data_IF_162280080021
#
_entry.id   IF_162280080021
#
_cell.length_a   1.000
_cell.length_b   1.000
_cell.length_c   1.000
_cell.angle_alpha   90.00
_cell.angle_beta   90.00
_cell.angle_gamma   90.00
#
_symmetry.space_group_name_H-M   'P 1'
#
loop_
_entity.id
_entity.type
_entity.pdbx_description
1 polymer ?
#
# COMPACT_ATOMS: atom_id res chain seq x y z
N UNK A 1 -8.04 4.06 58.26
CA UNK A 1 -8.39 2.87 57.16
C UNK A 1 -9.74 2.63 55.93
N UNK A 2 -10.50 3.02 56.06
CA UNK A 2 -11.54 3.80 55.20
C UNK A 2 -11.37 4.47 54.21
N UNK A 3 -10.44 5.34 54.51
CA UNK A 3 -10.09 6.59 53.16
C UNK A 3 -8.68 5.82 52.79
N UNK A 4 -7.59 5.03 53.03
CA UNK A 4 -7.13 4.40 52.53
C UNK A 4 -7.28 3.14 51.42
N UNK A 5 -8.64 2.81 51.54
CA UNK A 5 -9.24 1.62 50.93
C UNK A 5 -9.91 2.44 50.19
N UNK A 6 -10.67 3.58 50.52
CA UNK A 6 -11.23 4.51 49.02
C UNK A 6 -10.44 4.71 48.00
N UNK A 7 -9.04 5.38 48.60
CA UNK A 7 -7.67 5.57 47.38
C UNK A 7 -7.49 4.53 46.27
N UNK A 8 -7.20 3.52 47.40
CA UNK A 8 -7.10 2.37 46.60
C UNK A 8 -7.35 1.71 45.99
N UNK A 9 -8.57 1.68 45.64
CA UNK A 9 -10.26 1.18 44.89
C UNK A 9 -10.13 2.09 44.12
N UNK A 10 -9.90 3.48 43.75
CA UNK A 10 -10.09 4.38 42.71
C UNK A 10 -8.78 4.72 41.59
N UNK A 11 -7.72 4.13 42.69
CA UNK A 11 -6.27 4.25 41.95
C UNK A 11 -6.52 2.37 40.84
N UNK A 12 -7.46 2.28 41.24
CA UNK A 12 -7.31 0.48 40.54
C UNK A 12 -8.27 0.44 39.17
N UNK A 13 -9.20 1.24 39.67
CA UNK A 13 -10.30 2.14 38.74
C UNK A 13 -9.28 2.90 37.49
N UNK A 14 -8.81 3.62 37.88
CA UNK A 14 -7.62 4.29 36.74
C UNK A 14 -7.28 3.38 35.91
N UNK A 15 -6.49 2.79 36.19
CA UNK A 15 -5.88 1.61 35.46
C UNK A 15 -6.37 0.89 34.79
N UNK A 16 -7.22 0.37 35.09
CA UNK A 16 -8.26 -0.58 34.08
C UNK A 16 -8.75 0.29 33.03
N UNK A 17 -9.12 1.64 32.98
CA UNK A 17 -9.77 2.37 31.69
C UNK A 17 -8.92 2.96 30.86
N UNK A 18 -7.69 2.55 31.17
CA UNK A 18 -6.33 2.93 30.24
C UNK A 18 -5.51 2.71 29.06
N UNK A 19 -6.43 1.13 28.92
CA UNK A 19 -5.91 0.77 27.58
C UNK A 19 -6.63 0.99 26.72
N UNK A 20 -6.52 1.90 26.05
CA UNK A 20 -6.83 1.83 24.34
C UNK A 20 -5.63 0.84 23.46
N UNK A 21 -6.33 0.61 22.95
CA UNK A 21 -5.42 -0.55 21.51
C UNK A 21 -5.58 0.58 20.61
N UNK A 22 -4.49 0.83 20.48
CA UNK A 22 -3.99 0.96 18.73
C UNK A 22 -3.78 0.43 17.49
N UNK A 23 -4.96 0.27 17.20
CA UNK A 23 -4.93 -0.69 16.08
C UNK A 23 -4.10 0.01 15.34
N UNK A 24 -3.17 -0.26 14.78
CA UNK A 24 -2.48 0.29 13.40
C UNK A 24 -3.14 -0.53 12.07
N UNK A 25 -3.70 0.17 10.96
CA UNK A 25 -4.32 0.03 9.72
C UNK A 25 -3.24 -0.46 9.16
N UNK A 26 -3.84 -1.69 8.86
CA UNK A 26 -3.14 -3.17 7.60
C UNK A 26 -2.42 -2.09 6.47
N UNK A 27 -1.13 -1.86 6.44
CA UNK A 27 -0.46 -1.66 4.85
C UNK A 27 -0.66 -2.17 4.36
N UNK A 28 -0.60 -1.73 2.76
CA UNK A 28 -0.36 -2.64 1.46
C UNK A 28 1.07 -2.30 1.11
N UNK A 29 1.25 -3.74 0.82
CA UNK A 29 2.46 -4.18 0.44
C UNK A 29 2.93 -4.00 -1.22
N UNK A 30 3.85 -3.76 -2.06
CA UNK A 30 4.13 -4.32 -2.86
C UNK A 30 3.88 -5.39 -3.69
N UNK A 31 3.79 -6.81 -3.16
CA UNK A 31 3.09 -7.90 -3.22
C UNK A 31 1.71 -7.62 -3.78
N UNK A 32 0.65 -6.97 -2.88
CA UNK A 32 -0.88 -6.63 -2.82
C UNK A 32 -0.93 -6.15 -4.29
N UNK A 33 0.11 -4.95 -4.32
CA UNK A 33 -0.20 -3.97 -5.70
C UNK A 33 -0.07 -4.62 -6.70
N UNK A 34 1.37 -6.01 -6.95
CA UNK A 34 1.14 -6.57 -7.76
C UNK A 34 0.15 -7.72 -8.27
N UNK A 35 -0.11 -8.10 -7.09
CA UNK A 35 -1.20 -9.11 -7.32
C UNK A 35 -2.50 -8.63 -8.06
N UNK A 36 -3.15 -7.09 -7.49
CA UNK A 36 -4.00 -6.48 -8.20
C UNK A 36 -3.68 -6.19 -9.29
N UNK A 37 -2.82 -5.65 -10.14
CA UNK A 37 -2.30 -4.95 -11.29
C UNK A 37 -2.58 -6.08 -12.32
N UNK A 38 -2.55 -7.71 -12.07
CA UNK A 38 -2.63 -8.44 -12.85
C UNK A 38 -3.86 -8.90 -13.39
N UNK A 39 -5.38 -7.79 -12.73
CA UNK A 39 -6.42 -8.29 -13.26
C UNK A 39 -6.33 -6.78 -14.80
N UNK A 40 -5.66 -6.09 -14.49
CA UNK A 40 -5.61 -4.88 -15.59
C UNK A 40 -4.88 -5.71 -17.08
N UNK A 41 -4.97 -5.40 -18.01
CA UNK A 41 -5.04 -5.55 -19.43
C UNK A 41 -4.58 -4.32 -20.18
N UNK A 42 -3.21 -4.46 -20.43
CA UNK A 42 -2.08 -3.13 -21.33
C UNK A 42 -2.82 -2.91 -22.74
N UNK A 43 -2.42 -1.76 -23.28
CA UNK A 43 -2.83 -1.77 -24.49
C UNK A 43 -2.24 -2.47 -25.44
N UNK A 44 -1.29 -3.20 -24.89
CA UNK A 44 -0.90 -4.07 -25.78
C UNK A 44 -1.27 -5.73 -25.76
N UNK A 45 -2.37 -5.81 -24.52
CA UNK A 45 -2.68 -7.08 -24.79
C UNK A 45 -2.80 -7.82 -23.30
N UNK A 46 -1.27 -7.28 -22.94
CA UNK A 46 -0.75 -8.56 -21.83
C UNK A 46 -1.42 -7.72 -20.34
N UNK A 47 -1.07 -8.59 -19.69
CA UNK A 47 -1.06 -8.34 -18.28
C UNK A 47 -0.26 -7.19 -17.55
N UNK A 48 -0.78 -6.40 -16.60
CA UNK A 48 0.03 -5.36 -15.98
C UNK A 48 1.27 -6.13 -14.95
N UNK A 49 2.48 -6.10 -15.46
CA UNK A 49 3.00 -6.42 -14.04
C UNK A 49 4.20 -5.16 -13.63
N UNK A 50 4.33 -4.47 -12.23
CA UNK A 50 4.83 -3.47 -12.02
C UNK A 50 6.03 -3.65 -11.29
N UNK A 51 6.99 -2.77 -11.88
CA UNK A 51 8.54 -2.94 -11.06
C UNK A 51 8.05 -2.23 -9.56
N UNK A 52 7.80 -3.21 -8.84
CA UNK A 52 8.40 -3.14 -7.14
C UNK A 52 8.48 -3.82 -6.27
N UNK A 53 9.31 -3.66 -5.45
CA UNK A 53 9.63 -4.55 -4.18
C UNK A 53 8.46 -5.52 -3.38
N UNK A 54 8.13 -6.63 -3.22
CA UNK A 54 7.24 -6.94 -2.17
C UNK A 54 7.21 -6.57 -1.08
N UNK A 55 8.36 -5.79 -0.77
CA UNK A 55 8.38 -5.77 0.72
C UNK A 55 8.04 -4.27 0.96
N UNK A 56 7.65 -3.73 0.25
CA UNK A 56 7.77 -2.43 -0.02
C UNK A 56 6.46 -1.68 0.72
N UNK A 57 6.39 -0.64 1.34
CA UNK A 57 5.08 -0.36 2.33
C UNK A 57 4.38 1.04 1.57
N UNK A 58 3.33 0.57 1.51
CA UNK A 58 2.44 1.98 1.07
C UNK A 58 1.17 2.49 2.26
N UNK A 59 0.29 3.21 1.99
CA UNK A 59 -0.62 3.58 2.82
C UNK A 59 -1.50 2.72 2.75
N UNK A 60 -2.90 2.31 3.72
CA UNK A 60 -3.74 1.29 3.50
C UNK A 60 -4.38 1.95 2.74
N UNK A 61 -4.97 0.77 1.86
CA UNK A 61 -6.56 1.05 1.27
C UNK A 61 -7.72 0.37 1.76
N UNK A 62 -9.06 0.81 1.66
CA UNK A 62 -10.24 -0.38 2.02
C UNK A 62 -10.94 -0.36 0.77
N UNK A 63 -10.44 -0.17 -0.29
CA UNK A 63 -11.22 -0.44 -1.84
C UNK A 63 -10.06 -1.13 -2.38
N UNK A 64 -10.06 -1.72 -3.70
CA UNK A 64 -9.39 -2.45 -4.72
C UNK A 64 -9.07 -1.37 -5.28
N UNK A 65 -7.33 -0.94 -5.59
CA UNK A 65 -6.50 -0.58 -6.19
C UNK A 65 -6.89 0.21 -7.67
N UNK A 66 -7.07 1.46 -8.14
CA UNK A 66 -7.28 1.71 -9.63
C UNK A 66 -5.74 2.30 -9.85
N UNK A 67 -5.53 1.63 -11.22
CA UNK A 67 -4.33 1.66 -12.07
C UNK A 67 -5.18 2.10 -13.67
N UNK A 68 -3.98 3.62 -13.93
CA UNK A 68 -4.13 4.05 -14.93
C UNK A 68 -2.10 4.83 -15.41
N UNK A 69 -2.45 4.56 -17.04
CA UNK A 69 -1.73 5.05 -17.86
C UNK A 69 -1.32 6.67 -17.60
N UNK A 70 0.27 6.88 -17.05
CA UNK A 70 0.30 8.29 -17.24
C UNK A 70 0.39 9.53 -18.38
N UNK A 71 0.55 8.21 -19.31
CA UNK A 71 0.68 8.93 -20.69
C UNK A 71 -0.75 8.30 -21.45
N UNK A 72 -1.17 8.89 -22.18
CA UNK A 72 -2.13 8.09 -23.43
C UNK A 72 -1.81 6.63 -24.21
N UNK A 73 -2.19 5.65 -23.57
CA UNK A 73 -1.52 4.78 -24.23
C UNK A 73 -0.12 3.68 -23.59
N UNK A 74 0.36 5.05 -23.02
CA UNK A 74 1.42 4.46 -22.46
C UNK A 74 1.97 3.59 -21.16
N UNK A 75 1.66 2.41 -20.79
CA UNK A 75 1.59 1.72 -19.70
C UNK A 75 3.52 1.69 -18.89
N UNK A 76 4.16 2.23 -19.92
CA UNK A 76 5.57 2.31 -19.18
C UNK A 76 5.73 2.94 -17.55
N UNK A 77 4.82 3.83 -17.31
CA UNK A 77 4.90 4.76 -16.30
C UNK A 77 3.06 4.13 -16.06
N UNK A 78 3.23 3.95 -14.52
CA UNK A 78 1.23 3.55 -14.16
C UNK A 78 1.20 4.49 -12.66
N UNK A 79 0.14 4.84 -12.92
CA UNK A 79 -0.67 5.59 -11.67
C UNK A 79 -1.30 4.67 -11.38
N UNK A 80 -0.96 3.81 -9.43
CA UNK A 80 -1.57 3.30 -8.43
C UNK A 80 -2.10 4.41 -7.90
N UNK A 81 -3.61 4.42 -8.04
CA UNK A 81 -4.55 5.23 -6.69
C UNK A 81 -5.47 4.20 -5.81
N UNK A 82 -5.66 4.84 -4.36
CA UNK A 82 -6.51 4.74 -3.92
C UNK A 82 -7.53 5.25 -3.70
N UNK A 83 -9.22 5.61 -4.41
CA UNK A 83 -9.45 6.64 -4.14
C UNK A 83 -10.51 6.77 -2.51
N UNK A 84 -10.41 6.03 -2.10
CA UNK A 84 -10.96 6.17 -0.31
C UNK A 84 -10.18 6.50 0.89
N UNK A 85 -8.94 6.60 0.99
CA UNK A 85 -8.27 7.19 1.14
C UNK A 85 -7.25 8.25 0.42
N UNK A 86 -7.31 8.55 -0.20
CA UNK A 86 -7.18 9.80 -0.79
C UNK A 86 -5.36 9.80 -1.65
N UNK A 87 -4.87 8.70 -2.07
CA UNK A 87 -3.49 8.89 -2.16
C UNK A 87 -3.42 8.22 -3.52
N UNK A 88 -2.29 8.47 -4.18
CA UNK A 88 -1.64 7.51 -5.70
C UNK A 88 0.12 7.53 -5.46
N UNK A 89 0.37 6.34 -6.18
CA UNK A 89 1.75 6.67 -6.93
C UNK A 89 1.81 6.16 -7.93
N UNK A 90 3.42 6.12 -8.08
CA UNK A 90 3.98 6.13 -9.43
C UNK A 90 4.41 5.02 -9.78
N UNK A 91 4.39 4.09 -10.59
CA UNK A 91 5.30 2.65 -10.50
C UNK A 91 5.70 2.21 -11.95
N UNK A 92 7.11 1.65 -12.43
CA UNK A 92 7.08 1.67 -13.83
C UNK A 92 6.48 0.00 -13.80
N UNK A 93 6.45 -0.04 -15.36
CA UNK A 93 5.86 -1.39 -15.62
C UNK A 93 7.32 -2.23 -15.58
N UNK A 94 7.03 -3.62 -15.54
CA UNK A 94 8.39 -4.38 -15.43
C UNK A 94 8.80 -4.30 -16.78
N UNK A 95 8.12 -4.29 -17.77
CA UNK A 95 8.28 -5.04 -19.38
C UNK A 95 9.32 -3.67 -19.63
N UNK A 96 8.99 -2.54 -19.48
CA UNK A 96 9.46 -1.58 -20.22
C UNK A 96 11.39 -1.05 -19.35
N UNK A 97 11.33 -1.88 -17.87
CA UNK A 97 12.90 -2.12 -17.22
C UNK A 97 13.32 -2.66 -18.15
N UNK A 98 12.87 -4.12 -18.60
CA UNK A 98 13.57 -5.21 -18.69
C UNK A 98 14.79 -4.55 -20.48
N UNK A 99 13.91 -3.95 -21.20
CA UNK A 99 14.28 -3.04 -22.46
C UNK A 99 15.15 -2.46 -22.02
N UNK A 100 15.05 -1.62 -21.13
CA UNK A 100 16.04 -0.68 -20.86
C UNK A 100 17.52 -1.26 -20.32
N UNK A 101 16.88 -2.02 -19.50
CA UNK A 101 18.47 -3.17 -18.73
C UNK A 101 19.54 -3.72 -20.19
N UNK A 102 18.44 -3.92 -20.73
CA UNK A 102 18.72 -4.93 -21.99
C UNK A 102 19.56 -4.13 -23.35
N UNK A 103 19.19 -2.52 -23.20
CA UNK A 103 20.28 -1.97 -24.16
C UNK A 103 20.88 -1.29 -23.30
N UNK A 104 21.19 -0.78 -22.22
CA UNK A 104 22.45 -0.89 -21.31
C UNK A 104 23.28 -2.12 -21.43
N UNK A 105 23.10 -3.42 -21.65
CA UNK A 105 23.87 -4.11 -21.35
C UNK A 105 24.46 -4.49 -23.13
N UNK A 106 23.86 -4.22 -23.73
CA UNK A 106 24.22 -4.58 -25.29
C UNK A 106 24.88 -3.42 -25.64
N UNK A 107 25.54 -2.09 -25.06
CA UNK A 107 26.52 -1.05 -25.83
C UNK A 107 27.81 -1.63 -24.54
#
# INVERSE_FOLDING_TARGET
>A
MALLRLFMLTFNVLIWTGFSTVQASERITGFDIKAQSKSVVTSSGTSLDLMVSDKRTFFKCAEPLGFAPRMENDWSTVEVNCVSENWSTVLRNQQTFQIEEEFENTF
#
